data_IF_639117519599
#
_entry.id   IF_639117519599
#
_cell.length_a   1.000
_cell.length_b   1.000
_cell.length_c   1.000
_cell.angle_alpha   90.00
_cell.angle_beta   90.00
_cell.angle_gamma   90.00
#
_symmetry.space_group_name_H-M   'P 1'
#
loop_
_entity.id
_entity.type
_entity.pdbx_description
1 polymer ?
#
# COMPACT_ATOMS: atom_id res chain seq x y z
N UNK A 1 4.89 22.08 -7.27
CA UNK A 1 6.00 21.60 -6.77
C UNK A 1 6.44 20.58 -5.61
N UNK A 2 7.86 19.80 -6.04
CA UNK A 2 8.04 19.27 -5.02
C UNK A 2 8.30 19.88 -3.24
N UNK A 3 7.87 19.68 -2.62
CA UNK A 3 7.99 20.15 -1.07
C UNK A 3 9.23 19.56 -0.45
N UNK A 4 11.11 19.58 -0.58
CA UNK A 4 11.59 19.25 0.19
C UNK A 4 11.44 19.03 1.73
N UNK A 5 11.34 18.37 2.25
CA UNK A 5 10.82 18.17 4.10
C UNK A 5 12.39 18.71 4.94
N UNK A 6 12.28 19.03 6.05
CA UNK A 6 12.72 19.53 7.06
C UNK A 6 13.36 18.43 7.36
N UNK A 7 15.02 17.89 8.59
CA UNK A 7 14.68 16.77 9.12
C UNK A 7 13.92 16.96 10.33
N UNK A 8 13.59 17.99 10.49
CA UNK A 8 12.39 17.86 11.79
C UNK A 8 10.99 17.21 11.10
N UNK A 9 10.41 17.29 10.14
CA UNK A 9 9.45 16.88 9.58
C UNK A 9 9.53 15.41 9.05
N UNK A 10 10.68 14.61 8.80
CA UNK A 10 11.30 13.54 8.18
C UNK A 10 11.13 12.86 9.73
N UNK A 11 11.49 13.73 10.44
CA UNK A 11 11.48 12.83 12.28
C UNK A 11 9.46 12.68 12.47
N UNK A 12 9.04 13.57 12.13
CA UNK A 12 7.82 13.56 12.59
C UNK A 12 6.83 12.73 11.64
N UNK A 13 6.63 12.89 10.53
CA UNK A 13 6.56 11.94 9.22
C UNK A 13 6.78 10.34 9.63
N UNK A 14 7.76 10.01 10.46
CA UNK A 14 7.96 8.72 10.77
C UNK A 14 7.03 7.57 11.70
N UNK A 15 6.35 8.40 12.37
CA UNK A 15 5.36 8.24 13.17
C UNK A 15 4.24 7.71 12.75
N UNK A 16 3.95 8.62 11.77
CA UNK A 16 2.82 7.99 10.58
C UNK A 16 3.07 6.74 10.07
N UNK A 17 4.24 6.81 9.36
CA UNK A 17 4.99 5.31 8.97
C UNK A 17 5.40 4.52 9.73
N UNK A 18 5.26 4.14 11.04
CA UNK A 18 4.80 3.62 12.08
C UNK A 18 3.69 2.76 12.09
N UNK A 19 2.82 3.87 12.40
CA UNK A 19 1.17 3.46 12.40
C UNK A 19 0.71 2.52 11.50
N UNK A 20 1.52 2.78 10.31
CA UNK A 20 1.01 2.14 9.16
C UNK A 20 1.65 0.70 9.08
N UNK A 21 3.05 0.45 9.36
CA UNK A 21 3.67 -1.16 9.48
C UNK A 21 3.12 -1.80 10.59
N UNK A 22 2.66 -0.79 11.98
CA UNK A 22 1.86 -1.66 12.68
C UNK A 22 0.60 -2.09 12.50
N UNK A 23 -0.46 -1.56 12.27
CA UNK A 23 -1.00 -2.10 11.78
C UNK A 23 -1.35 -3.07 10.52
N UNK A 24 -0.35 -2.95 9.51
CA UNK A 24 -0.10 -4.15 8.49
C UNK A 24 -0.08 -5.75 9.40
N UNK A 25 1.46 -5.35 10.32
CA UNK A 25 1.86 -6.52 11.14
C UNK A 25 0.51 -7.26 11.95
N UNK A 26 -0.02 -6.17 12.74
CA UNK A 26 -1.28 -6.79 12.92
C UNK A 26 -2.50 -7.12 12.35
N UNK A 27 -2.86 -6.60 10.89
CA UNK A 27 -3.55 -7.29 10.15
C UNK A 27 -3.17 -8.71 9.69
N UNK A 28 -1.88 -8.67 9.39
CA UNK A 28 -1.41 -9.80 8.97
C UNK A 28 -1.47 -11.68 9.92
N UNK A 29 -2.22 -11.03 11.22
CA UNK A 29 -2.54 -12.20 11.95
C UNK A 29 -3.63 -12.83 11.84
N UNK A 30 -4.72 -11.91 11.24
CA UNK A 30 -6.23 -12.46 11.67
C UNK A 30 -6.44 -12.34 9.69
N UNK A 31 -5.69 -12.01 8.79
CA UNK A 31 -5.86 -12.80 7.64
C UNK A 31 -5.97 -14.29 7.58
N UNK A 32 -7.22 -14.43 6.84
CA UNK A 32 -7.21 -16.52 7.12
C UNK A 32 -8.37 -16.67 6.17
N UNK A 33 -8.48 -17.74 5.52
CA UNK A 33 -9.89 -18.11 4.80
C UNK A 33 -11.27 -18.14 5.92
N UNK A 34 -11.96 -17.37 5.55
CA UNK A 34 -13.65 -16.85 6.65
C UNK A 34 -13.52 -15.08 6.32
N UNK A 35 -12.64 -15.03 7.21
CA UNK A 35 -13.02 -13.85 7.81
C UNK A 35 -13.17 -12.75 6.85
N UNK A 36 -14.12 -11.93 6.37
CA UNK A 36 -14.38 -10.88 5.73
C UNK A 36 -13.83 -9.65 5.37
N UNK A 37 -13.42 -9.24 3.80
CA UNK A 37 -12.56 -7.73 4.07
C UNK A 37 -13.11 -6.80 4.70
N UNK A 38 -14.73 -6.42 5.27
CA UNK A 38 -15.28 -6.10 6.13
C UNK A 38 -14.35 -6.03 7.52
N UNK A 39 -13.99 -7.06 8.03
CA UNK A 39 -14.08 -7.65 9.36
C UNK A 39 -12.08 -6.87 9.47
N UNK A 40 -11.72 -6.88 8.40
CA UNK A 40 -10.11 -6.47 7.91
C UNK A 40 -10.17 -5.16 8.34
N UNK A 41 -11.19 -4.18 7.64
CA UNK A 41 -11.33 -2.85 7.44
C UNK A 41 -11.61 -2.35 9.14
N UNK A 42 -12.21 -2.73 9.60
CA UNK A 42 -12.55 -2.55 11.20
C UNK A 42 -11.96 -2.75 11.56
N UNK A 43 -10.75 -3.95 11.85
CA UNK A 43 -10.17 -4.50 12.50
C UNK A 43 -8.98 -3.26 12.35
N UNK A 44 -8.21 -3.16 11.57
CA UNK A 44 -7.18 -2.13 11.08
C UNK A 44 -7.72 -0.31 11.65
N UNK A 45 -8.91 -0.45 11.73
CA UNK A 45 -9.70 1.08 11.86
C UNK A 45 -9.74 1.41 13.22
N UNK A 46 -10.23 0.18 14.24
CA UNK A 46 -9.82 0.35 15.32
C UNK A 46 -8.32 -0.06 15.77
N UNK A 47 -7.39 -0.52 15.21
CA UNK A 47 -6.22 -0.51 15.79
C UNK A 47 -5.07 0.76 15.72
N UNK A 48 -5.64 1.57 14.25
CA UNK A 48 -5.10 2.42 13.62
C UNK A 48 -5.81 3.63 14.97
N UNK A 49 -6.63 3.74 15.41
CA UNK A 49 -7.04 4.36 16.19
C UNK A 49 -6.40 4.31 18.19
N UNK A 50 -6.39 2.94 18.05
CA UNK A 50 -5.61 3.04 19.33
C UNK A 50 -4.11 3.40 19.43
N UNK A 51 -3.61 3.90 18.11
CA UNK A 51 -2.21 4.02 18.09
C UNK A 51 -2.25 5.32 17.89
N UNK A 52 -3.41 6.32 18.17
CA UNK A 52 -3.93 7.88 17.85
C UNK A 52 -3.94 8.09 16.49
N UNK A 53 -3.25 7.11 15.21
CA UNK A 53 -3.67 7.64 14.51
C UNK A 53 -5.33 8.00 13.63
N UNK A 54 -5.63 8.85 12.77
CA UNK A 54 -6.50 9.13 12.47
C UNK A 54 -6.83 8.85 10.93
N UNK A 55 -7.99 7.80 10.67
CA UNK A 55 -8.83 7.80 9.50
C UNK A 55 -8.72 9.19 8.39
N UNK A 56 -8.45 8.66 7.13
CA UNK A 56 -8.25 9.19 5.68
C UNK A 56 -9.10 8.95 4.45
N UNK A 57 -8.62 7.55 4.72
CA UNK A 57 -9.61 7.35 3.25
C UNK A 57 -10.82 7.42 2.93
N UNK A 58 -11.81 6.83 4.03
CA UNK A 58 -13.15 7.55 4.60
C UNK A 58 -13.65 8.90 4.21
N UNK A 59 -14.56 8.87 3.52
CA UNK A 59 -14.73 10.51 2.81
C UNK A 59 -14.21 11.01 1.48
N UNK A 60 -12.20 10.24 1.65
CA UNK A 60 -11.68 11.09 0.31
C UNK A 60 -12.27 10.41 -1.20
N UNK A 61 -12.97 11.86 -1.53
CA UNK A 61 -13.41 11.48 -2.99
C UNK A 61 -14.42 10.48 -3.31
N UNK A 62 -15.29 10.33 -1.89
CA UNK A 62 -16.28 9.35 -1.75
C UNK A 62 -16.34 8.35 -1.66
N UNK A 63 -14.74 8.02 -0.90
CA UNK A 63 -14.59 6.66 -0.77
C UNK A 63 -15.50 5.93 0.95
N UNK A 64 -15.77 4.66 0.82
CA UNK A 64 -16.81 4.56 1.72
C UNK A 64 -16.27 3.65 3.02
N UNK A 65 -14.52 3.90 2.68
CA UNK A 65 -13.91 2.38 4.14
C UNK A 65 -12.43 3.19 4.71
N UNK A 66 -12.51 2.66 5.43
CA UNK A 66 -11.41 3.18 6.09
C UNK A 66 -9.90 2.55 5.10
N UNK A 67 -10.11 1.43 4.74
CA UNK A 67 -8.37 0.91 3.94
C UNK A 67 -9.35 0.57 2.74
N UNK A 68 -8.49 0.36 1.77
CA UNK A 68 -8.75 -0.77 0.89
C UNK A 68 -8.00 -2.07 0.70
N UNK A 69 -9.03 -3.06 0.27
CA UNK A 69 -9.09 -4.51 0.05
C UNK A 69 -9.42 -5.05 -1.68
N UNK A 70 -8.08 -4.85 -1.56
CA UNK A 70 -8.18 -5.24 -3.00
C UNK A 70 -8.14 -7.20 -3.71
N UNK A 71 -9.07 -7.71 -3.70
CA UNK A 71 -8.86 -9.42 -4.04
C UNK A 71 -8.26 -9.56 -5.58
N UNK A 72 -7.25 -10.73 -5.49
CA UNK A 72 -7.34 -11.44 -6.72
C UNK A 72 -7.35 -10.01 -8.10
N UNK A 73 -7.87 -10.48 -8.81
CA UNK A 73 -7.64 -9.22 -9.92
C UNK A 73 -8.30 -7.73 -9.77
N UNK A 74 -9.05 -7.56 -8.95
CA UNK A 74 -8.75 -6.16 -8.50
C UNK A 74 -7.26 -5.17 -8.38
N UNK A 75 -6.91 -4.30 -9.27
CA UNK A 75 -5.71 -3.72 -9.26
C UNK A 75 -5.47 -2.99 -7.97
N UNK A 76 -6.57 -2.29 -7.28
CA UNK A 76 -6.36 -1.30 -6.70
C UNK A 76 -7.67 -0.59 -5.87
N UNK A 77 -7.55 0.20 -4.90
CA UNK A 77 -8.94 0.42 -4.25
C UNK A 77 -10.44 -0.49 -4.72
N UNK A 78 -10.06 -1.23 -3.80
CA UNK A 78 -11.41 -2.25 -3.53
C UNK A 78 -11.82 -1.99 -2.49
N UNK A 79 -13.27 -2.05 -2.38
CA UNK A 79 -13.85 -1.65 -1.24
C UNK A 79 -14.39 -2.43 -0.55
N UNK A 80 -13.88 -2.89 1.27
CA UNK A 80 -14.23 -3.69 1.26
C UNK A 80 -16.09 -4.30 1.93
N UNK A 81 -15.81 -5.21 1.58
CA UNK A 81 -17.41 -5.86 2.31
C UNK A 81 -17.99 -7.21 2.76
N UNK A 82 -18.60 -7.72 2.74
CA UNK A 82 -19.04 -9.20 3.52
C UNK A 82 -18.47 -10.23 2.75
N UNK A 83 -17.81 -10.14 1.94
CA UNK A 83 -16.84 -10.80 1.37
C UNK A 83 -16.08 -11.76 2.22
N UNK A 84 -16.43 -12.93 2.47
CA UNK A 84 -15.24 -14.06 3.42
C UNK A 84 -14.07 -14.02 1.84
N UNK A 85 -12.97 -14.27 2.91
CA UNK A 85 -11.75 -14.67 1.88
C UNK A 85 -11.74 -16.02 1.65
N UNK A 86 -11.46 -16.69 0.43
CA UNK A 86 -10.88 -17.88 0.21
C UNK A 86 -9.29 -18.52 0.47
N UNK A 87 -9.57 -19.66 0.65
CA UNK A 87 -8.10 -20.62 0.51
C UNK A 87 -7.49 -20.08 -0.87
N UNK A 88 -6.27 -19.71 -1.09
CA UNK A 88 -5.86 -19.25 -2.35
C UNK A 88 -6.27 -17.88 -2.87
N UNK A 89 -6.74 -16.73 -2.01
CA UNK A 89 -7.21 -15.79 -2.41
C UNK A 89 -5.79 -14.77 -2.35
N UNK A 90 -5.54 -13.75 -3.02
CA UNK A 90 -4.07 -12.89 -2.71
C UNK A 90 -5.15 -11.48 -2.72
N UNK A 91 -4.89 -11.11 -1.05
CA UNK A 91 -5.73 -9.66 -0.95
C UNK A 91 -4.58 -8.34 -0.79
N UNK A 92 -4.62 -7.65 -1.35
CA UNK A 92 -3.89 -6.60 -1.45
C UNK A 92 -4.60 -5.08 -0.47
N UNK A 93 -4.05 -5.03 0.49
CA UNK A 93 -4.21 -4.39 2.01
C UNK A 93 -3.76 -3.00 1.41
N UNK A 94 -4.25 -1.91 1.58
CA UNK A 94 -4.18 -0.65 1.50
C UNK A 94 -4.31 0.21 2.84
N UNK A 95 -3.44 0.90 3.50
CA UNK A 95 -3.37 1.67 4.41
C UNK A 95 -3.49 2.68 4.79
N UNK A 96 -3.83 3.84 4.94
CA UNK A 96 -3.74 5.66 5.24
C UNK A 96 -3.99 5.60 6.34
N UNK A 97 -2.85 6.62 7.00
CA UNK A 97 -3.26 7.13 8.05
C UNK A 97 -2.77 8.77 8.28
N UNK A 98 -3.78 9.44 9.30
CA UNK A 98 -3.28 11.26 9.04
C UNK A 98 -2.62 10.85 11.12
N UNK A 99 -1.27 11.48 11.11
CA UNK A 99 -1.04 11.36 12.34
C UNK A 99 0.16 12.68 12.56
N UNK A 100 -0.43 13.99 13.67
CA UNK A 100 0.02 15.00 13.66
C UNK A 100 0.02 15.72 12.46
N UNK A 101 -0.43 15.85 11.60
CA UNK A 101 -0.63 16.46 9.95
C UNK A 101 -0.15 15.72 9.30
N UNK A 102 0.64 14.65 9.43
CA UNK A 102 1.37 13.65 8.15
C UNK A 102 0.68 12.35 7.95
N UNK A 103 0.88 11.95 6.74
CA UNK A 103 0.44 11.06 6.00
C UNK A 103 1.16 9.65 6.02
N UNK A 104 0.81 8.67 6.87
CA UNK A 104 1.63 7.63 6.56
C UNK A 104 0.58 6.94 5.48
N UNK A 105 1.87 5.76 4.54
CA UNK A 105 0.71 5.44 3.34
C UNK A 105 1.68 4.08 2.44
N UNK A 106 0.82 2.65 3.12
CA UNK A 106 1.33 1.51 2.21
C UNK A 106 0.22 0.66 2.17
N UNK A 107 0.88 -0.36 0.79
CA UNK A 107 -0.55 -1.28 0.42
C UNK A 107 0.87 -2.51 0.33
N UNK A 108 0.34 -3.56 1.37
CA UNK A 108 0.70 -5.09 1.20
C UNK A 108 -0.02 -5.98 0.45
N UNK A 109 0.44 -7.46 -0.27
CA UNK A 109 -0.20 -8.24 -0.81
C UNK A 109 0.20 -9.44 0.33
N UNK A 110 -1.11 -9.49 0.58
CA UNK A 110 -1.58 -11.23 1.74
C UNK A 110 -1.41 -12.14 0.77
N UNK A 111 -1.28 -13.58 0.46
CA UNK A 111 -1.66 -14.81 0.23
C UNK A 111 -2.53 -15.03 1.70
N UNK A 112 -4.24 -15.58 1.06
CA UNK A 112 -4.69 -16.12 1.76
C UNK A 112 -4.60 -18.04 2.06
N UNK A 113 -3.70 -18.52 3.22
CA UNK A 113 -4.09 -20.03 3.22
C UNK A 113 -2.94 -20.29 2.17
N UNK A 114 -3.03 -21.23 1.13
CA UNK A 114 -2.30 -21.65 0.38
C UNK A 114 -2.42 -21.07 -0.98
N UNK A 115 -1.41 -20.40 -1.76
CA UNK A 115 -1.73 -19.75 -3.11
C UNK A 115 -1.07 -20.63 -4.03
N UNK A 116 -1.65 -20.71 -5.16
CA UNK A 116 -1.36 -21.11 -6.24
C UNK A 116 0.44 -20.95 -6.72
N UNK A 117 1.14 -21.52 -7.16
CA UNK A 117 3.21 -21.54 -7.95
C UNK A 117 2.72 -20.08 -8.53
N UNK A 118 1.74 -19.62 -9.27
CA UNK A 118 2.16 -18.54 -10.46
C UNK A 118 1.75 -17.07 -9.52
N UNK A 119 0.71 -17.54 -8.74
CA UNK A 119 0.27 -16.27 -7.36
C UNK A 119 1.38 -16.22 -6.78
N UNK A 120 2.22 -16.94 -6.01
CA UNK A 120 3.58 -16.87 -5.30
C UNK A 120 4.63 -16.48 -5.98
N UNK A 121 4.61 -16.53 -7.57
CA UNK A 121 5.68 -16.22 -8.15
C UNK A 121 5.41 -14.54 -8.58
N UNK A 122 4.09 -13.93 -8.96
CA UNK A 122 3.74 -12.97 -9.03
C UNK A 122 3.85 -11.77 -7.85
N UNK A 123 3.54 -12.81 -6.17
CA UNK A 123 3.74 -11.53 -5.46
C UNK A 123 5.54 -11.80 -4.94
N UNK A 124 6.32 -12.25 -5.26
CA UNK A 124 7.65 -12.43 -4.95
C UNK A 124 8.13 -11.51 -6.21
N UNK A 125 8.01 -11.21 -7.68
CA UNK A 125 8.25 -10.52 -8.38
C UNK A 125 7.71 -8.89 -8.32
N UNK A 126 6.74 -9.01 -7.63
CA UNK A 126 6.20 -7.61 -7.56
C UNK A 126 6.96 -7.09 -6.25
N UNK A 127 7.25 -7.51 -5.49
CA UNK A 127 8.40 -7.25 -3.96
C UNK A 127 9.53 -7.17 -4.67
N UNK A 128 10.30 -7.60 -5.69
CA UNK A 128 11.37 -7.53 -6.01
C UNK A 128 11.15 -6.01 -6.78
N UNK A 129 10.10 -5.62 -7.52
CA UNK A 129 10.47 -4.46 -8.18
C UNK A 129 9.98 -3.33 -7.26
N UNK A 130 9.69 -3.94 -6.41
CA UNK A 130 9.42 -2.41 -5.41
C UNK A 130 10.90 -2.48 -4.75
N UNK A 131 11.48 -3.26 -4.08
CA UNK A 131 12.76 -3.41 -3.50
C UNK A 131 13.86 -2.92 -4.73
N UNK A 132 14.07 -3.14 -6.16
CA UNK A 132 14.83 -2.52 -7.18
C UNK A 132 14.53 -1.02 -7.34
N UNK A 133 13.10 -0.43 -7.30
CA UNK A 133 12.18 0.89 -7.29
C UNK A 133 13.51 1.47 -6.13
N UNK A 134 13.23 0.96 -4.88
CA UNK A 134 13.65 1.86 -3.70
C UNK A 134 14.71 2.27 -3.85
N UNK A 135 15.84 1.12 -4.53
CA UNK A 135 17.46 0.83 -4.48
C UNK A 135 17.99 2.04 -5.67
N UNK A 136 17.05 2.34 -6.33
CA UNK A 136 17.02 3.23 -7.15
C UNK A 136 17.31 4.62 -6.66
N UNK A 137 16.17 5.01 -5.38
CA UNK A 137 15.56 6.68 -5.22
C UNK A 137 17.01 7.22 -4.22
N UNK A 138 17.59 7.59 -5.10
CA UNK A 138 18.98 8.29 -4.40
C UNK A 138 19.27 9.84 -5.03
N UNK A 139 19.68 10.57 -3.99
CA UNK A 139 19.78 11.70 -4.23
C UNK A 139 20.43 12.04 -5.42
N UNK A 140 20.26 13.13 -6.73
CA UNK A 140 20.65 13.13 -7.57
C UNK A 140 20.55 12.25 -8.83
N UNK A 141 19.20 11.09 -8.83
CA UNK A 141 18.90 10.51 -9.69
C UNK A 141 17.79 11.11 -10.25
N UNK A 142 16.64 10.22 -11.20
CA UNK A 142 15.63 10.42 -11.95
C UNK A 142 15.03 9.59 -11.58
N UNK A 143 13.42 9.92 -11.32
CA UNK A 143 12.50 9.06 -11.23
C UNK A 143 12.11 8.06 -12.51
N UNK A 144 13.02 8.36 -13.77
CA UNK A 144 13.16 7.74 -14.79
C UNK A 144 14.06 6.33 -14.22
N UNK A 145 15.07 6.19 -13.44
CA UNK A 145 15.74 5.13 -13.17
C UNK A 145 15.02 4.58 -11.58
N UNK A 146 14.22 4.74 -11.53
CA UNK A 146 13.22 4.05 -10.88
C UNK A 146 11.92 3.00 -11.24
N UNK A 147 11.78 3.51 -12.77
CA UNK A 147 10.59 3.78 -12.96
C UNK A 147 11.01 2.14 -14.37
N UNK A 148 12.20 2.93 -14.81
CA UNK A 148 12.89 1.72 -15.97
C UNK A 148 13.10 0.16 -15.05
N UNK A 149 13.28 0.58 -13.73
CA UNK A 149 14.14 -1.06 -13.18
C UNK A 149 12.95 -1.81 -12.56
N UNK A 150 11.94 -1.16 -12.47
CA UNK A 150 10.56 -1.74 -12.35
C UNK A 150 10.30 -2.13 -13.81
N UNK A 151 9.79 -1.76 -14.27
CA UNK A 151 9.24 -2.14 -15.60
C UNK A 151 10.03 -3.77 -16.35
N UNK A 152 11.38 -3.26 -16.19
CA UNK A 152 12.41 -4.05 -16.74
C UNK A 152 12.81 -5.09 -16.21
N UNK A 153 12.54 -5.60 -14.85
CA UNK A 153 11.50 -6.59 -13.77
C UNK A 153 11.10 -7.41 -13.82
N UNK A 154 9.56 -6.45 -14.25
CA UNK A 154 8.59 -6.92 -14.43
C UNK A 154 8.49 -7.84 -15.83
N UNK A 155 8.54 -6.90 -16.72
CA UNK A 155 8.26 -7.68 -18.25
C UNK A 155 9.63 -8.84 -18.60
N UNK A 156 10.82 -8.94 -18.29
CA UNK A 156 11.38 -9.73 -17.74
C UNK A 156 10.86 -11.07 -17.41
N UNK A 157 9.96 -11.04 -16.44
CA UNK A 157 9.58 -12.15 -16.00
C UNK A 157 8.25 -12.54 -16.50
N UNK A 158 7.60 -11.60 -17.08
CA UNK A 158 6.59 -11.85 -18.18
C UNK A 158 5.06 -11.27 -17.40
N UNK A 159 5.46 -10.14 -16.97
CA UNK A 159 4.41 -9.62 -16.28
C UNK A 159 4.24 -8.47 -16.69
N UNK A 160 3.29 -7.56 -16.89
CA UNK A 160 2.75 -5.98 -17.46
C UNK A 160 2.96 -5.04 -16.12
N UNK A 161 3.23 -4.08 -16.46
CA UNK A 161 2.38 -2.84 -15.70
C UNK A 161 1.29 -2.20 -15.82
N UNK A 162 0.59 -1.56 -14.56
CA UNK A 162 -0.26 -0.70 -14.52
C UNK A 162 -0.08 0.46 -15.29
N UNK A 163 -1.07 1.09 -15.93
CA UNK A 163 -0.66 2.40 -16.67
C UNK A 163 -1.67 2.96 -16.45
N UNK A 164 -2.77 2.85 -15.36
CA UNK A 164 -4.20 4.01 -14.92
C UNK A 164 -4.41 4.56 -13.49
N UNK A 165 -2.83 4.35 -12.81
CA UNK A 165 -2.49 4.37 -11.59
C UNK A 165 -1.14 4.96 -11.47
N UNK A 166 -1.55 6.11 -10.56
CA UNK A 166 0.30 6.48 -10.43
C UNK A 166 0.41 6.57 -9.19
N UNK A 167 2.09 6.74 -8.96
CA UNK A 167 2.10 7.13 -7.33
C UNK A 167 2.88 8.51 -7.28
N UNK A 168 2.45 9.05 -5.94
CA UNK A 168 2.54 10.35 -5.65
C UNK A 168 3.50 10.27 -4.77
N UNK A 169 3.86 11.65 -4.39
CA UNK A 169 4.38 11.97 -2.90
C UNK A 169 4.12 12.13 -1.75
N UNK A 170 4.12 12.17 -0.66
CA UNK A 170 3.25 12.42 0.34
C UNK A 170 3.69 12.96 1.47
N UNK A 171 2.90 13.53 2.56
CA UNK A 171 3.56 14.39 3.27
C UNK A 171 2.30 15.07 4.48
N UNK A 172 1.88 16.37 4.14
CA UNK A 172 1.08 17.04 5.22
C UNK A 172 0.03 16.91 3.83
N UNK A 173 0.05 16.10 2.72
CA UNK A 173 -1.54 15.53 1.99
C UNK A 173 -0.88 14.22 1.75
N UNK A 174 -2.32 13.57 1.51
CA UNK A 174 -2.09 12.15 0.89
C UNK A 174 -1.40 12.08 -0.08
N UNK A 175 -1.84 12.67 -1.22
CA UNK A 175 -1.28 12.86 -2.63
C UNK A 175 -0.34 14.32 -2.65
N UNK A 176 0.75 14.52 -3.09
CA UNK A 176 1.40 15.70 -2.87
C UNK A 176 2.54 14.78 -4.91
N UNK A 177 3.30 16.07 -5.21
CA UNK A 177 3.96 15.89 -5.83
C UNK A 177 5.10 15.39 -5.63
N UNK A 178 5.94 14.71 -6.31
CA UNK A 178 5.88 14.24 -7.68
C UNK A 178 4.19 13.45 -7.75
N UNK A 179 4.09 13.37 -8.71
CA UNK A 179 2.86 11.71 -9.71
C UNK A 179 4.06 11.35 -10.51
N UNK A 180 3.67 10.03 -10.75
CA UNK A 180 4.73 9.12 -11.66
C UNK A 180 4.08 8.23 -11.85
N UNK A 181 4.61 7.55 -13.00
CA UNK A 181 4.35 6.17 -13.56
C UNK A 181 5.05 5.20 -12.62
N UNK A 182 4.64 3.86 -13.00
CA UNK A 182 4.96 2.77 -13.07
C UNK A 182 6.19 2.37 -13.78
#
# INVERSE_FOLDING_TARGET
MIVIKSPREIEEMKTAGQIVADCHREAAKIIEPGITTREINDFVARHMTKLGGKQFTKGYNGFPAETCTSLNDVVAHGIPSKRALKDGDLLKLDIVVEYGGWFGDSCWCYAVGTVRPEASRLMKVAKECLELGIARALPGGRLGDITSAIQQHAESNGYSLVRDLLAHGIGRSLHEEPNYEH
#
